data_IF_111465235531
#
_entry.id   IF_111465235531
#
_cell.length_a   1.000
_cell.length_b   1.000
_cell.length_c   1.000
_cell.angle_alpha   90.00
_cell.angle_beta   90.00
_cell.angle_gamma   90.00
#
_symmetry.space_group_name_H-M   'P 1'
#
loop_
_entity.id
_entity.type
_entity.pdbx_description
1 polymer ?
#
# COMPACT_ATOMS: atom_id res chain seq x y z
N UNK A 1 40.93 -4.49 11.72
CA UNK A 1 40.94 -3.47 12.91
C UNK A 1 39.40 -3.32 13.69
N UNK A 2 38.15 -2.78 12.81
CA UNK A 2 37.20 -2.04 12.99
C UNK A 2 36.27 -3.36 13.58
N UNK A 3 36.37 -4.78 12.59
CA UNK A 3 36.33 -6.33 13.07
C UNK A 3 36.65 -6.92 14.45
N UNK A 4 37.36 -6.73 14.80
CA UNK A 4 38.35 -7.14 16.02
C UNK A 4 37.59 -6.33 17.14
N UNK A 5 37.94 -5.04 16.96
CA UNK A 5 36.91 -4.23 18.21
C UNK A 5 35.49 -4.44 18.34
N UNK A 6 34.72 -4.96 17.40
CA UNK A 6 33.00 -5.17 17.31
C UNK A 6 33.07 -6.45 17.90
N UNK A 7 33.93 -7.56 17.78
CA UNK A 7 34.34 -8.47 18.64
C UNK A 7 34.16 -8.87 20.17
N UNK A 8 35.23 -8.03 20.50
CA UNK A 8 36.14 -7.55 21.83
C UNK A 8 34.84 -7.11 22.80
N UNK A 9 34.17 -6.33 21.56
CA UNK A 9 32.70 -5.27 23.00
C UNK A 9 31.53 -6.25 22.79
N UNK A 10 31.19 -7.70 21.87
CA UNK A 10 30.34 -7.69 21.81
C UNK A 10 31.00 -9.14 23.51
N UNK A 11 31.79 -9.69 23.30
CA UNK A 11 32.18 -10.44 24.39
C UNK A 11 32.26 -10.15 25.55
N UNK A 12 32.34 -8.45 25.65
CA UNK A 12 31.96 -7.67 26.93
C UNK A 12 30.58 -7.66 27.16
N UNK A 13 29.61 -7.39 26.62
CA UNK A 13 28.41 -7.33 26.84
C UNK A 13 27.84 -7.99 28.05
N UNK A 14 27.21 -7.87 28.94
CA UNK A 14 26.46 -8.48 30.12
C UNK A 14 25.06 -9.28 28.69
N UNK A 15 24.68 -10.45 29.68
CA UNK A 15 22.97 -11.13 29.07
C UNK A 15 22.44 -10.19 28.65
N UNK A 16 22.19 -9.23 29.76
CA UNK A 16 20.77 -8.42 29.32
C UNK A 16 20.95 -7.57 28.55
N UNK A 17 22.51 -7.05 27.79
CA UNK A 17 22.51 -6.30 26.94
C UNK A 17 22.60 -6.76 25.24
N UNK A 18 22.89 -7.93 25.33
CA UNK A 18 22.45 -9.06 23.93
C UNK A 18 20.79 -9.06 23.63
N UNK A 19 20.07 -9.02 25.13
CA UNK A 19 18.82 -9.19 24.46
C UNK A 19 18.34 -7.57 24.18
N UNK A 20 19.19 -6.72 23.90
CA UNK A 20 19.26 -5.42 23.94
C UNK A 20 19.17 -5.18 22.51
N UNK A 21 20.27 -5.99 21.97
CA UNK A 21 20.96 -5.77 20.53
C UNK A 21 19.69 -6.33 19.56
N UNK A 22 19.19 -7.45 20.43
CA UNK A 22 18.43 -8.59 19.77
C UNK A 22 17.19 -7.36 19.14
N UNK A 23 16.23 -6.68 20.00
CA UNK A 23 15.34 -5.83 20.07
C UNK A 23 15.56 -4.70 19.35
N UNK A 24 16.97 -4.19 19.03
CA UNK A 24 17.46 -3.33 18.00
C UNK A 24 17.32 -3.78 16.66
N UNK A 25 16.96 -4.75 16.45
CA UNK A 25 17.06 -5.19 15.07
C UNK A 25 15.78 -4.99 14.19
N UNK A 26 14.18 -5.33 14.96
CA UNK A 26 13.31 -5.08 14.45
C UNK A 26 12.74 -3.60 14.93
N UNK A 27 13.25 -2.85 15.35
CA UNK A 27 13.30 -1.74 15.35
C UNK A 27 13.54 -0.67 14.16
N UNK A 28 15.17 -1.15 14.02
CA UNK A 28 16.01 -0.58 12.36
C UNK A 28 15.48 -1.26 11.39
N UNK A 29 14.48 -2.41 10.93
CA UNK A 29 13.80 -2.61 10.21
C UNK A 29 12.49 -1.68 9.72
N UNK A 30 11.69 -1.55 11.11
CA UNK A 30 10.41 -0.78 10.87
C UNK A 30 10.43 0.58 10.74
N UNK A 31 11.81 1.39 11.47
CA UNK A 31 12.56 2.67 10.77
C UNK A 31 12.84 2.30 9.57
N UNK A 32 13.53 2.11 9.03
CA UNK A 32 14.19 1.80 7.12
C UNK A 32 13.19 2.03 6.64
N UNK A 33 11.67 0.67 7.39
CA UNK A 33 10.60 0.77 6.27
C UNK A 33 9.46 2.35 6.08
N UNK A 34 9.60 2.60 7.60
CA UNK A 34 8.99 4.45 7.72
C UNK A 34 9.69 5.42 6.74
N UNK A 35 10.97 5.14 6.80
CA UNK A 35 11.52 6.34 5.68
C UNK A 35 11.34 5.58 3.94
N UNK A 36 10.73 4.54 4.02
CA UNK A 36 10.73 4.41 2.69
C UNK A 36 11.74 3.86 1.98
N UNK A 37 13.35 3.45 2.82
CA UNK A 37 14.44 3.24 2.49
C UNK A 37 14.04 1.47 1.46
N UNK A 38 13.06 0.61 1.96
CA UNK A 38 12.74 -0.61 1.42
C UNK A 38 12.41 -0.48 -0.30
N UNK A 39 11.30 0.68 -0.24
CA UNK A 39 10.31 1.18 -1.49
C UNK A 39 10.92 1.89 -2.60
N UNK A 40 11.72 2.20 -1.98
CA UNK A 40 12.69 3.31 -3.06
C UNK A 40 13.38 2.14 -4.14
N UNK A 41 13.54 0.61 -4.14
CA UNK A 41 14.61 0.13 -3.97
C UNK A 41 13.41 -0.71 -5.29
N UNK A 42 12.12 -0.85 -5.16
CA UNK A 42 10.89 -1.15 -6.06
C UNK A 42 10.36 -0.20 -7.47
N UNK A 43 10.86 1.36 -6.99
CA UNK A 43 10.47 2.50 -7.61
C UNK A 43 11.32 2.83 -8.79
N UNK A 44 12.59 2.69 -8.83
CA UNK A 44 13.99 2.91 -9.21
C UNK A 44 14.58 2.06 -10.16
N UNK A 45 14.70 2.63 -11.31
CA UNK A 45 15.12 1.65 -12.16
C UNK A 45 16.99 1.48 -12.24
N UNK A 46 17.29 2.27 -11.74
CA UNK A 46 18.84 2.35 -11.49
C UNK A 46 19.11 2.81 -9.68
N UNK A 47 19.90 1.89 -8.99
CA UNK A 47 19.86 2.46 -7.86
C UNK A 47 21.86 2.42 -7.46
N UNK A 48 22.07 3.76 -6.82
CA UNK A 48 23.44 3.39 -5.83
C UNK A 48 23.19 3.64 -4.74
N UNK A 49 23.45 2.53 -3.99
CA UNK A 49 23.75 2.50 -2.66
C UNK A 49 24.69 4.10 -1.82
N UNK A 50 25.47 4.86 -2.49
CA UNK A 50 25.55 5.83 -2.48
C UNK A 50 24.65 7.04 -2.25
N UNK A 51 23.37 6.90 -2.84
CA UNK A 51 22.50 7.91 -2.82
C UNK A 51 21.79 7.30 -1.65
N UNK A 52 22.33 6.32 -1.30
CA UNK A 52 20.93 6.08 0.29
C UNK A 52 22.17 5.91 1.78
N UNK A 53 23.43 6.85 1.69
CA UNK A 53 24.05 7.06 2.67
C UNK A 53 23.24 7.80 3.79
N UNK A 54 22.61 8.70 3.34
CA UNK A 54 22.02 10.15 4.37
C UNK A 54 20.88 9.35 4.78
N UNK A 55 19.84 8.56 3.73
CA UNK A 55 19.09 7.89 4.79
C UNK A 55 19.18 6.80 5.43
N UNK A 56 20.39 6.08 5.39
CA UNK A 56 20.97 4.98 6.04
C UNK A 56 21.41 5.87 7.74
N UNK A 57 22.25 6.79 7.33
CA UNK A 57 22.64 7.47 8.39
C UNK A 57 21.47 8.11 9.25
N UNK A 58 20.50 8.64 8.65
CA UNK A 58 19.43 9.36 9.49
C UNK A 58 18.65 7.83 10.26
N UNK A 59 18.32 6.86 9.70
CA UNK A 59 17.86 5.67 10.00
C UNK A 59 18.65 5.30 11.22
N UNK A 60 19.99 4.81 11.20
CA UNK A 60 20.84 4.58 12.29
C UNK A 60 20.80 5.52 13.52
N UNK A 61 20.41 7.21 12.91
CA UNK A 61 20.65 7.92 14.23
C UNK A 61 19.08 8.04 15.42
N UNK A 62 18.06 8.06 14.62
CA UNK A 62 16.93 7.23 14.92
C UNK A 62 16.74 6.55 15.57
N UNK A 63 17.18 5.08 15.34
CA UNK A 63 17.21 3.74 15.84
C UNK A 63 17.99 4.21 16.99
N UNK A 64 19.32 4.73 17.21
CA UNK A 64 19.84 4.80 18.50
C UNK A 64 19.06 5.55 19.41
N UNK A 65 18.21 6.65 19.08
CA UNK A 65 17.44 7.79 20.02
C UNK A 65 16.27 7.09 20.37
N UNK A 66 15.52 5.94 19.33
CA UNK A 66 14.38 5.45 20.18
C UNK A 66 15.08 4.28 21.15
N UNK A 67 16.34 3.15 20.96
CA UNK A 67 16.75 2.89 21.90
C UNK A 67 17.25 3.24 23.14
N UNK A 68 17.50 4.31 22.97
CA UNK A 68 17.92 5.38 24.24
C UNK A 68 16.99 5.59 25.24
N UNK A 69 15.71 6.01 24.26
CA UNK A 69 14.17 6.13 25.29
C UNK A 69 13.95 5.08 25.72
N UNK A 70 13.77 3.91 25.17
CA UNK A 70 12.96 3.14 25.81
C UNK A 70 14.09 2.35 26.67
N UNK A 71 15.28 2.35 26.63
CA UNK A 71 16.34 1.61 28.54
C UNK A 71 16.20 2.70 29.15
N UNK A 72 16.09 4.46 28.70
CA UNK A 72 15.53 5.26 29.63
C UNK A 72 14.53 4.92 30.79
N UNK A 73 13.53 4.52 29.96
CA UNK A 73 12.07 4.34 30.43
C UNK A 73 11.97 2.83 31.37
N UNK A 74 12.73 1.68 30.81
CA UNK A 74 12.96 0.57 31.48
C UNK A 74 14.22 0.55 32.36
N UNK A 75 14.75 1.50 33.19
CA UNK A 75 15.73 1.62 33.82
C UNK A 75 16.69 0.60 33.31
N UNK A 76 17.21 0.47 32.42
CA UNK A 76 18.19 -0.47 31.35
C UNK A 76 19.04 0.25 30.93
N UNK A 77 20.22 0.71 31.99
CA UNK A 77 21.24 1.87 31.71
C UNK A 77 22.34 0.74 30.59
N UNK A 78 21.62 1.30 29.03
CA UNK A 78 23.32 0.83 28.50
C UNK A 78 23.70 2.05 28.35
N UNK A 79 25.50 1.77 27.78
CA UNK A 79 26.55 2.65 28.44
C UNK A 79 26.50 3.13 26.76
N UNK A 80 26.59 4.51 26.47
CA UNK A 80 26.58 5.41 25.23
C UNK A 80 27.21 4.75 24.67
N UNK A 81 28.98 4.34 24.73
CA UNK A 81 29.31 3.55 23.88
C UNK A 81 29.09 2.14 23.40
N UNK A 82 28.19 1.38 24.58
CA UNK A 82 27.54 -0.14 23.39
C UNK A 82 26.34 0.51 22.22
N UNK A 83 25.95 1.72 22.76
CA UNK A 83 24.51 1.85 21.43
C UNK A 83 25.19 2.22 20.62
N UNK A 84 26.64 3.48 20.45
CA UNK A 84 27.07 3.70 19.29
C UNK A 84 27.93 2.48 18.59
N UNK A 85 28.45 1.92 19.23
CA UNK A 85 28.60 0.51 18.95
C UNK A 85 27.57 -0.32 17.83
N UNK A 86 26.34 -0.68 18.70
CA UNK A 86 25.54 -1.30 18.22
C UNK A 86 24.79 -0.27 16.62
N UNK A 87 25.07 0.77 16.81
CA UNK A 87 24.22 1.38 15.96
C UNK A 87 25.32 1.41 14.28
N UNK A 88 26.54 1.43 15.12
CA UNK A 88 27.44 1.37 13.60
C UNK A 88 27.65 0.19 13.29
N UNK A 89 27.69 -0.78 14.27
CA UNK A 89 27.26 -2.54 13.40
C UNK A 89 26.23 -2.37 12.64
N UNK A 90 25.14 -2.36 13.33
CA UNK A 90 23.63 -2.18 12.50
C UNK A 90 24.12 -1.20 10.72
N UNK A 91 24.41 -0.02 11.08
CA UNK A 91 24.49 0.44 9.56
C UNK A 91 25.98 -0.37 8.63
N UNK A 92 26.82 -0.95 8.98
CA UNK A 92 27.77 -1.43 8.31
C UNK A 92 27.27 -2.78 7.64
N UNK A 93 26.06 -3.65 8.45
CA UNK A 93 25.51 -4.97 8.43
C UNK A 93 24.69 -4.05 7.43
N UNK A 94 23.94 -3.03 7.31
CA UNK A 94 23.04 -3.32 6.47
C UNK A 94 23.46 -2.79 5.04
N UNK A 95 24.64 -2.16 5.26
CA UNK A 95 24.87 -1.69 3.66
C UNK A 95 25.66 -2.88 3.34
N UNK A 96 26.14 -3.72 3.56
CA UNK A 96 26.35 -5.12 3.45
C UNK A 96 25.56 -6.28 3.16
N UNK A 97 24.33 -6.36 3.58
CA UNK A 97 23.16 -7.02 3.15
C UNK A 97 22.69 -6.70 2.10
N UNK A 98 22.45 -4.98 1.93
CA UNK A 98 21.63 -4.23 1.48
C UNK A 98 22.46 -4.72 -0.55
N UNK A 99 23.93 -4.68 -0.48
CA UNK A 99 24.89 -4.48 -1.24
C UNK A 99 25.12 -6.08 -2.04
N UNK A 100 24.13 -6.81 -0.85
CA UNK A 100 24.79 -8.66 -1.25
C UNK A 100 23.26 -8.81 -1.72
N UNK A 101 21.82 -8.27 -1.31
CA UNK A 101 20.85 -8.68 -2.17
C UNK A 101 20.63 -8.16 -3.49
N UNK A 102 21.35 -6.75 -3.10
CA UNK A 102 20.78 -6.11 -5.03
C UNK A 102 21.90 -7.32 -5.69
N UNK A 103 22.95 -7.65 -5.48
CA UNK A 103 24.04 -8.47 -5.97
C UNK A 103 23.35 -9.84 -6.91
N UNK A 104 23.18 -10.26 -5.45
CA UNK A 104 21.77 -12.28 -5.94
C UNK A 104 20.67 -11.42 -6.60
N UNK A 105 20.30 -10.14 -6.50
CA UNK A 105 18.51 -9.83 -7.30
C UNK A 105 19.43 -9.83 -8.37
N UNK A 106 20.31 -9.36 -8.91
CA UNK A 106 20.52 -8.67 -10.59
C UNK A 106 21.03 -10.04 -11.22
N UNK A 107 21.42 -11.57 -10.16
CA UNK A 107 21.79 -12.65 -10.48
C UNK A 107 20.54 -13.38 -11.49
N UNK A 108 19.72 -13.03 -10.14
CA UNK A 108 18.53 -14.13 -10.08
C UNK A 108 17.27 -13.20 -10.69
N UNK A 109 17.25 -12.41 -10.51
CA UNK A 109 15.89 -11.74 -11.68
C UNK A 109 16.01 -11.71 -12.93
N UNK A 110 14.66 -12.09 -13.71
CA UNK A 110 14.44 -11.99 -14.88
C UNK A 110 14.28 -10.60 -15.53
N UNK A 111 14.84 -9.78 -16.65
CA UNK A 111 14.56 -8.81 -17.12
C UNK A 111 12.95 -8.49 -17.21
N UNK A 112 12.86 -7.12 -16.81
CA UNK A 112 11.41 -6.76 -17.36
C UNK A 112 11.12 -6.66 -18.90
N UNK A 113 9.98 -7.69 -19.34
CA UNK A 113 9.85 -7.13 -20.53
C UNK A 113 9.13 -5.91 -20.98
N UNK A 114 9.62 -5.25 -21.56
CA UNK A 114 9.16 -3.67 -21.85
C UNK A 114 9.12 -3.64 -23.16
N UNK A 115 7.77 -2.55 -23.80
CA UNK A 115 6.98 -2.59 -24.64
C UNK A 115 7.44 -0.79 -24.93
N UNK A 116 7.46 -0.67 -26.24
CA UNK A 116 8.02 0.73 -26.24
C UNK A 116 6.86 1.31 -27.43
N UNK A 117 5.60 2.19 -26.87
CA UNK A 117 4.70 3.08 -27.19
C UNK A 117 5.34 4.55 -28.55
N UNK A 118 4.96 4.19 -29.65
CA UNK A 118 5.97 5.52 -30.20
C UNK A 118 5.98 5.32 -31.76
N UNK A 119 6.27 5.59 -32.47
CA UNK A 119 6.81 5.48 -33.75
C UNK A 119 7.60 6.55 -34.32
N UNK A 120 8.41 8.05 -33.75
CA UNK A 120 9.04 8.97 -34.32
C UNK A 120 10.13 8.60 -33.31
N UNK A 121 11.44 9.40 -33.45
CA UNK A 121 12.45 9.22 -32.98
C UNK A 121 13.21 9.67 -31.78
N UNK A 122 12.27 10.17 -31.44
CA UNK A 122 11.99 9.47 -29.64
C UNK A 122 12.03 8.20 -28.93
N UNK A 123 11.16 7.52 -29.86
CA UNK A 123 10.84 6.30 -29.35
C UNK A 123 12.18 5.62 -29.84
N UNK A 124 12.82 5.96 -31.05
CA UNK A 124 14.10 5.12 -31.84
C UNK A 124 14.76 5.25 -30.62
N UNK A 125 15.07 7.01 -30.26
CA UNK A 125 15.90 6.84 -29.22
C UNK A 125 16.38 6.09 -27.90
N UNK A 126 14.56 5.35 -26.88
CA UNK A 126 14.08 4.75 -26.13
C UNK A 126 14.98 3.66 -26.52
N UNK A 127 13.93 2.79 -27.62
CA UNK A 127 14.88 1.89 -27.61
C UNK A 127 15.87 1.39 -27.93
N UNK A 128 17.00 2.05 -29.00
CA UNK A 128 18.13 2.00 -28.96
C UNK A 128 18.83 1.81 -27.71
N UNK A 129 18.39 2.74 -26.49
CA UNK A 129 18.86 3.02 -25.21
C UNK A 129 18.35 2.13 -23.98
N UNK A 130 17.36 1.48 -24.04
CA UNK A 130 16.98 0.21 -23.97
C UNK A 130 17.63 -0.99 -24.37
N UNK A 131 18.12 -0.98 -25.30
CA UNK A 131 19.27 -2.38 -26.05
C UNK A 131 20.43 -1.94 -25.50
N UNK A 132 20.77 -1.04 -25.72
CA UNK A 132 22.39 -1.10 -25.21
C UNK A 132 22.62 -0.60 -23.91
N UNK A 133 21.70 -0.03 -23.59
CA UNK A 133 22.11 -0.12 -21.90
C UNK A 133 20.87 -0.38 -20.97
N UNK A 134 19.74 -0.79 -21.55
CA UNK A 134 19.34 -1.93 -20.63
C UNK A 134 19.18 -2.71 -19.87
N UNK A 135 20.71 -2.85 -19.90
CA UNK A 135 21.78 -4.40 -18.99
C UNK A 135 20.71 -5.51 -18.78
N UNK A 136 21.35 -6.46 -17.68
CA UNK A 136 20.22 -7.46 -17.17
C UNK A 136 19.23 -7.30 -16.67
N UNK A 137 18.20 -5.96 -17.05
CA UNK A 137 17.00 -5.54 -16.18
C UNK A 137 15.53 -5.48 -16.93
N UNK A 138 16.14 -4.55 -18.12
CA UNK A 138 15.30 -4.33 -19.16
C UNK A 138 15.52 -4.90 -20.51
N UNK A 139 14.19 -6.08 -21.20
CA UNK A 139 14.26 -6.64 -22.28
C UNK A 139 13.48 -5.71 -22.90
N UNK A 140 13.78 -5.19 -24.17
CA UNK A 140 12.89 -4.78 -25.10
C UNK A 140 12.24 -5.54 -26.17
N UNK A 141 11.03 -6.02 -25.87
CA UNK A 141 10.06 -6.69 -27.05
C UNK A 141 9.90 -6.35 -27.99
N UNK A 142 9.57 -5.28 -28.27
CA UNK A 142 8.81 -4.22 -29.35
C UNK A 142 8.42 -2.96 -29.12
N UNK A 143 7.81 -2.45 -30.08
CA UNK A 143 7.34 -1.26 -30.10
C UNK A 143 5.55 -1.64 -30.67
N UNK A 144 4.49 -0.65 -30.13
CA UNK A 144 3.17 0.10 -30.63
C UNK A 144 3.28 1.61 -31.22
N UNK A 145 2.70 1.82 -32.34
CA UNK A 145 3.07 2.66 -33.29
C UNK A 145 1.81 3.01 -34.15
N UNK A 146 1.31 3.97 -34.55
CA UNK A 146 -0.26 4.39 -35.53
C UNK A 146 0.65 3.52 -37.38
N UNK A 147 1.72 4.12 -37.26
CA UNK A 147 2.45 3.47 -38.65
C UNK A 147 3.30 2.81 -38.72
N UNK A 148 3.50 1.41 -39.70
CA UNK A 148 4.50 0.67 -39.75
C UNK A 148 5.96 1.47 -41.08
N UNK A 149 5.41 2.10 -41.39
CA UNK A 149 6.26 2.24 -42.59
C UNK A 149 6.72 4.17 -42.65
N UNK A 150 6.27 4.56 -41.88
CA UNK A 150 6.63 6.22 -41.96
C UNK A 150 8.03 6.77 -41.37
N UNK A 151 9.10 5.90 -40.75
CA UNK A 151 10.26 6.86 -40.37
C UNK A 151 11.59 5.66 -40.47
N UNK A 152 12.19 5.56 -41.08
CA UNK A 152 14.20 5.94 -41.32
C UNK A 152 14.35 6.19 -40.06
N UNK A 153 13.66 6.49 -38.87
CA UNK A 153 13.55 7.23 -37.81
C UNK A 153 12.92 6.52 -36.67
N UNK A 154 12.14 4.99 -37.41
CA UNK A 154 11.55 4.60 -35.85
C UNK A 154 12.04 3.27 -35.12
N UNK A 155 11.83 3.08 -34.17
CA UNK A 155 12.09 2.05 -33.52
C UNK A 155 12.53 0.56 -33.64
N UNK A 156 11.85 0.56 -34.99
CA UNK A 156 12.20 -0.69 -36.27
C UNK A 156 13.75 -0.39 -36.47
N UNK A 157 14.32 0.47 -36.63
CA UNK A 157 15.91 0.87 -37.07
C UNK A 157 16.50 0.42 -35.76
N UNK A 158 16.07 0.21 -34.74
CA UNK A 158 16.80 -0.17 -33.43
C UNK A 158 16.52 -1.98 -33.42
N UNK A 159 15.57 -2.21 -33.99
CA UNK A 159 15.68 -3.64 -34.65
C UNK A 159 14.31 -4.59 -33.66
N UNK A 160 13.50 -3.10 -33.15
CA UNK A 160 12.30 -4.01 -32.28
C UNK A 160 11.33 -4.20 -33.10
N UNK A 161 10.24 -5.37 -32.71
CA UNK A 161 9.45 -5.75 -33.86
C UNK A 161 8.30 -5.02 -33.60
N UNK A 162 7.60 -5.04 -34.34
CA UNK A 162 6.18 -3.99 -34.45
C UNK A 162 5.28 -5.35 -34.33
N UNK A 163 4.21 -4.48 -33.14
CA UNK A 163 3.41 -5.52 -32.70
C UNK A 163 1.72 -4.85 -33.11
N UNK A 164 1.20 -3.57 -33.88
CA UNK A 164 0.15 -2.91 -33.92
C UNK A 164 0.29 -1.54 -33.33
N UNK A 165 -0.90 -1.50 -33.86
CA UNK A 165 -1.78 0.57 -33.22
C UNK A 165 -2.03 -0.17 -31.16
N UNK A 166 -1.53 1.48 -30.80
CA UNK A 166 -1.75 1.02 -29.05
C UNK A 166 -2.79 0.92 -28.74
N UNK A 167 -4.03 0.78 -29.45
CA UNK A 167 -5.06 0.06 -29.07
C UNK A 167 -5.39 -1.17 -29.03
N UNK A 168 -4.12 -2.05 -29.37
CA UNK A 168 -4.09 -3.35 -28.86
C UNK A 168 -3.07 -3.70 -27.57
N UNK A 169 -2.96 -2.47 -26.89
CA UNK A 169 -1.95 -2.96 -25.87
C UNK A 169 -2.44 -3.66 -24.84
N UNK A 170 -3.80 -4.46 -24.66
CA UNK A 170 -3.64 -5.26 -23.85
C UNK A 170 -3.90 -6.59 -23.61
N UNK A 171 -4.74 -6.91 -25.11
CA UNK A 171 -4.05 -7.67 -25.44
C UNK A 171 -3.08 -8.77 -25.64
N UNK A 172 -1.92 -7.31 -26.56
CA UNK A 172 0.06 -7.84 -26.42
C UNK A 172 0.38 -7.90 -25.25
N UNK A 173 0.09 -6.96 -24.12
CA UNK A 173 1.05 -7.22 -22.98
C UNK A 173 0.14 -8.35 -22.14
N UNK A 174 -0.80 -9.27 -22.40
CA UNK A 174 -0.90 -10.63 -21.87
C UNK A 174 -0.33 -11.28 -22.69
N UNK A 175 -0.51 -11.97 -23.96
CA UNK A 175 0.64 -12.79 -24.43
C UNK A 175 2.07 -12.60 -24.84
N UNK A 176 2.58 -11.75 -24.24
CA UNK A 176 3.71 -11.68 -24.46
C UNK A 176 4.25 -11.18 -23.19
N UNK A 177 3.46 -11.30 -22.09
CA UNK A 177 3.90 -11.07 -20.71
C UNK A 177 4.89 -9.79 -20.40
N UNK A 178 3.90 -8.39 -20.97
CA UNK A 178 4.84 -7.31 -20.64
C UNK A 178 5.03 -6.87 -19.21
N UNK A 179 5.92 -6.62 -18.54
CA UNK A 179 5.80 -5.78 -17.01
C UNK A 179 6.26 -4.58 -17.18
N UNK A 180 6.61 -3.88 -18.05
CA UNK A 180 6.78 -2.35 -19.04
C UNK A 180 6.24 -1.29 -19.94
N UNK A 181 5.65 -0.42 -19.91
CA UNK A 181 5.47 0.32 -21.22
C UNK A 181 5.96 1.64 -21.12
N UNK A 182 6.58 1.62 -22.01
CA UNK A 182 7.45 3.22 -22.03
C UNK A 182 6.50 3.96 -23.45
N UNK A 183 5.93 4.99 -22.87
CA UNK A 183 5.40 6.05 -23.98
C UNK A 183 6.58 6.55 -23.94
N UNK A 184 6.57 6.98 -25.39
CA UNK A 184 7.81 7.86 -25.87
C UNK A 184 7.43 8.28 -26.98
N UNK A 185 6.20 8.94 -27.19
CA UNK A 185 5.24 9.52 -28.40
C UNK A 185 5.40 11.08 -27.94
N UNK A 186 5.34 11.92 -28.75
CA UNK A 186 5.15 13.70 -28.28
C UNK A 186 3.69 13.96 -28.68
N UNK A 187 2.85 12.80 -29.99
CA UNK A 187 1.70 13.32 -30.98
C UNK A 187 0.46 12.15 -30.09
N UNK A 188 0.82 11.68 -29.21
CA UNK A 188 -0.33 11.46 -28.37
C UNK A 188 -1.44 12.11 -27.51
N UNK A 189 -2.65 12.07 -27.94
CA UNK A 189 -3.58 13.30 -27.22
C UNK A 189 -3.50 12.88 -25.37
N UNK A 190 -3.84 13.60 -25.16
CA UNK A 190 -4.20 13.11 -23.20
C UNK A 190 -4.91 12.22 -23.45
N UNK A 191 -6.28 12.07 -23.84
CA UNK A 191 -6.90 10.97 -23.67
C UNK A 191 -6.53 9.72 -24.07
N UNK A 192 -5.72 9.80 -25.47
CA UNK A 192 -5.43 8.07 -25.62
C UNK A 192 -3.76 8.09 -24.63
N UNK A 193 -2.94 8.50 -23.53
CA UNK A 193 -2.19 8.42 -22.78
C UNK A 193 -3.07 7.94 -21.58
N UNK A 194 -4.14 8.79 -21.27
CA UNK A 194 -4.68 8.28 -20.22
C UNK A 194 -5.66 6.82 -20.09
N UNK A 195 -6.20 6.60 -22.07
CA UNK A 195 -6.89 5.40 -21.90
C UNK A 195 -5.24 4.21 -21.94
N UNK A 196 -4.36 4.83 -22.52
CA UNK A 196 -2.98 3.62 -22.45
C UNK A 196 -2.88 3.62 -20.98
N UNK A 197 -2.55 4.62 -20.62
CA UNK A 197 -2.30 4.05 -18.76
C UNK A 197 -3.66 3.34 -17.86
N UNK A 198 -4.75 3.67 -18.22
CA UNK A 198 -5.59 2.79 -17.85
C UNK A 198 -5.71 1.21 -18.00
N UNK A 199 -5.58 0.77 -19.60
CA UNK A 199 -5.21 -0.01 -19.33
C UNK A 199 -4.06 -0.52 -19.15
N UNK A 200 -2.78 -0.05 -19.45
CA UNK A 200 -1.99 -0.44 -18.44
C UNK A 200 -1.83 -0.58 -16.98
N UNK A 201 -3.16 -0.09 -16.25
CA UNK A 201 -3.48 -0.42 -14.80
C UNK A 201 -4.51 -1.38 -14.30
N UNK A 202 -5.19 -2.08 -15.58
CA UNK A 202 -5.81 -2.66 -15.28
C UNK A 202 -5.49 -4.54 -15.50
N UNK A 203 -3.96 -4.15 -16.32
CA UNK A 203 -3.04 -5.41 -16.81
C UNK A 203 -1.92 -5.65 -15.73
N UNK A 204 -1.87 -4.49 -14.87
CA UNK A 204 -0.74 -4.22 -13.27
C UNK A 204 0.72 -4.15 -14.43
N UNK A 205 0.41 -3.92 -15.03
CA UNK A 205 1.95 -3.16 -16.04
C UNK A 205 2.22 -1.92 -15.60
N UNK A 206 3.23 -1.81 -15.52
CA UNK A 206 3.91 -0.30 -15.28
C UNK A 206 4.24 0.32 -16.61
N UNK A 207 3.87 1.64 -16.06
CA UNK A 207 4.21 2.57 -17.09
C UNK A 207 5.48 3.61 -17.08
N UNK A 208 6.05 3.61 -17.70
CA UNK A 208 7.07 5.56 -18.25
C UNK A 208 6.53 5.71 -19.17
N UNK A 209 6.85 7.32 -18.57
CA UNK A 209 6.70 8.32 -19.62
C UNK A 209 7.80 9.04 -20.04
N UNK A 210 7.98 9.01 -20.75
CA UNK A 210 8.93 9.91 -21.59
C UNK A 210 8.61 11.44 -21.92
N UNK A 211 8.98 13.19 -20.95
CA UNK A 211 7.84 13.83 -20.90
C UNK A 211 8.80 14.96 -22.24
N UNK A 212 7.30 15.43 -23.00
CA UNK A 212 7.62 16.03 -24.38
C UNK A 212 8.71 17.20 -23.84
N UNK A 213 8.38 18.11 -22.91
CA UNK A 213 9.45 19.19 -22.72
C UNK A 213 9.98 19.01 -21.65
N UNK A 214 11.14 18.56 -21.68
CA UNK A 214 12.39 18.45 -20.66
C UNK A 214 12.44 19.71 -19.62
N UNK A 215 12.38 20.94 -20.47
CA UNK A 215 12.07 22.04 -19.53
C UNK A 215 11.48 22.31 -18.63
N UNK A 216 10.54 21.88 -18.00
CA UNK A 216 8.63 21.86 -17.73
C UNK A 216 9.27 21.04 -16.25
N UNK A 217 10.06 20.92 -16.03
CA UNK A 217 10.31 19.70 -14.94
C UNK A 217 11.46 20.63 -13.97
N UNK A 218 11.08 21.20 -12.99
CA UNK A 218 11.99 21.78 -12.00
C UNK A 218 12.85 21.19 -11.19
N UNK A 219 13.59 21.95 -10.91
CA UNK A 219 14.55 21.21 -10.13
C UNK A 219 14.28 21.06 -8.80
N UNK A 220 13.41 19.95 -8.33
CA UNK A 220 12.85 19.09 -7.51
C UNK A 220 12.37 18.06 -7.85
N UNK A 221 11.78 17.63 -9.54
CA UNK A 221 11.41 16.34 -9.31
C UNK A 221 12.43 15.64 -9.56
N UNK A 222 12.04 14.21 -8.64
CA UNK A 222 13.01 13.25 -8.51
C UNK A 222 12.42 11.99 -10.14
N UNK A 223 13.31 12.17 -11.04
CA UNK A 223 12.88 11.56 -12.46
C UNK A 223 13.95 10.34 -12.28
N UNK A 224 13.17 9.53 -12.73
CA UNK A 224 14.19 8.21 -12.98
C UNK A 224 14.77 8.26 -14.09
N UNK A 225 15.96 8.22 -13.95
CA UNK A 225 16.34 8.48 -16.00
C UNK A 225 17.48 6.94 -16.41
N UNK A 226 17.33 6.85 -17.65
CA UNK A 226 17.69 5.56 -18.43
C UNK A 226 18.93 5.98 -19.47
N UNK A 227 19.59 6.20 -19.00
CA UNK A 227 20.59 6.90 -19.96
C UNK A 227 20.59 8.41 -20.05
N UNK A 228 20.41 9.34 -18.82
CA UNK A 228 20.08 10.83 -19.37
C UNK A 228 19.05 10.66 -19.85
N UNK A 229 18.09 10.22 -20.34
CA UNK A 229 16.75 10.40 -20.56
C UNK A 229 15.82 10.69 -19.45
N UNK A 230 15.10 12.11 -18.68
CA UNK A 230 13.99 11.67 -18.00
C UNK A 230 13.27 11.02 -18.11
N UNK A 231 12.55 10.01 -17.18
CA UNK A 231 11.48 9.23 -17.25
C UNK A 231 10.56 9.64 -15.89
N UNK A 232 8.92 9.70 -16.14
CA UNK A 232 8.34 9.57 -15.19
C UNK A 232 7.53 7.79 -15.18
N UNK A 233 7.93 7.53 -13.85
CA UNK A 233 7.57 6.26 -13.82
C UNK A 233 5.89 5.96 -12.77
N UNK A 234 5.06 5.59 -13.29
CA UNK A 234 3.50 5.18 -12.89
C UNK A 234 3.91 3.37 -12.49
N UNK A 235 3.65 3.15 -11.38
CA UNK A 235 3.63 1.86 -11.36
C UNK A 235 2.44 1.30 -10.93
N UNK A 236 1.82 0.13 -11.11
CA UNK A 236 0.76 -0.18 -10.88
C UNK A 236 0.81 -1.55 -10.30
N UNK A 237 1.78 -1.96 -9.98
CA UNK A 237 1.83 -3.38 -9.48
C UNK A 237 1.90 -3.69 -8.19
N UNK A 238 1.10 -4.45 -7.81
CA UNK A 238 0.62 -5.03 -6.07
C UNK A 238 2.14 -4.76 -5.45
N UNK A 239 1.73 -3.69 -3.91
CA UNK A 239 3.02 -3.49 -3.14
C UNK A 239 3.82 -4.20 -2.72
N UNK A 240 5.14 -4.18 -2.41
CA UNK A 240 6.57 -4.92 -2.15
C UNK A 240 6.02 -6.02 -1.08
N UNK A 241 6.67 -7.67 -1.44
CA UNK A 241 6.11 -8.28 -0.27
C UNK A 241 6.90 -8.17 0.75
N UNK A 242 7.67 -7.01 1.11
CA UNK A 242 7.89 -6.84 2.26
C UNK A 242 7.11 -5.79 3.47
N UNK A 243 6.39 -4.73 2.14
CA UNK A 243 5.18 -4.32 2.57
C UNK A 243 4.34 -5.10 3.13
N UNK A 244 3.97 -6.08 2.50
CA UNK A 244 3.10 -6.88 2.65
C UNK A 244 3.22 -7.60 4.52
N UNK A 245 4.32 -8.28 4.21
CA UNK A 245 4.75 -8.99 5.18
C UNK A 245 4.77 -7.96 6.36
N UNK A 246 5.15 -6.54 6.60
CA UNK A 246 5.64 -5.83 7.63
C UNK A 246 3.98 -5.28 8.10
N UNK A 247 2.85 -5.18 7.16
CA UNK A 247 1.42 -4.58 7.20
C UNK A 247 0.65 -5.78 7.84
N UNK A 248 1.20 -7.38 7.54
CA UNK A 248 0.73 -8.36 8.20
C UNK A 248 1.37 -8.56 9.55
N UNK A 249 1.99 -8.04 9.99
CA UNK A 249 3.31 -8.12 11.51
C UNK A 249 2.62 -7.52 12.16
N UNK A 250 2.15 -6.11 11.67
CA UNK A 250 1.83 -4.73 12.23
C UNK A 250 0.00 -4.54 12.68
N UNK A 251 -0.85 -5.80 11.56
CA UNK A 251 -2.18 -6.67 11.88
C UNK A 251 -2.19 -7.16 13.19
N UNK A 252 -1.20 -7.89 13.01
CA UNK A 252 -1.41 -9.30 14.62
C UNK A 252 -1.03 -8.45 15.18
N UNK A 253 0.09 -7.57 15.19
CA UNK A 253 -0.02 -7.37 17.15
C UNK A 253 -0.74 -6.50 17.61
N UNK A 254 -1.54 -5.26 16.85
CA UNK A 254 -2.58 -4.28 17.03
C UNK A 254 -3.55 -5.04 17.12
N UNK A 255 -4.01 -6.36 16.78
CA UNK A 255 -5.42 -6.86 17.25
C UNK A 255 -5.03 -7.84 17.96
N UNK A 256 -4.56 -8.42 18.65
CA UNK A 256 -4.15 -9.32 19.45
C UNK A 256 -4.31 -8.06 20.87
N UNK A 257 -3.43 -7.03 20.97
CA UNK A 257 -3.50 -6.11 22.03
C UNK A 257 -4.62 -5.62 21.89
N UNK A 258 -5.13 -5.06 20.95
CA UNK A 258 -6.57 -4.55 21.23
C UNK A 258 -7.56 -5.46 21.79
N UNK A 259 -7.59 -6.96 21.12
CA UNK A 259 -8.66 -7.67 21.75
C UNK A 259 -8.87 -8.03 23.06
N UNK A 260 -7.34 -8.25 23.25
CA UNK A 260 -6.99 -8.76 24.52
C UNK A 260 -7.14 -7.37 26.17
N UNK A 261 -6.77 -5.77 25.18
CA UNK A 261 -7.48 -4.76 26.02
C UNK A 261 -9.19 -5.11 26.41
N UNK A 262 -9.47 -4.90 25.33
CA UNK A 262 -10.61 -4.85 25.02
C UNK A 262 -11.74 -5.88 25.81
N UNK A 263 -10.87 -7.07 26.25
CA UNK A 263 -11.85 -8.21 26.26
C UNK A 263 -12.97 -8.12 27.85
N UNK A 264 -12.55 -7.44 28.74
CA UNK A 264 -13.11 -7.83 29.71
C UNK A 264 -14.57 -6.16 29.36
N UNK A 265 -14.37 -5.25 28.50
CA UNK A 265 -15.54 -4.49 27.80
C UNK A 265 -16.26 -5.32 26.63
N UNK A 266 -15.80 -6.14 26.64
CA UNK A 266 -16.24 -6.57 25.13
C UNK A 266 -17.60 -8.15 26.26
N UNK A 267 -17.17 -8.47 27.47
CA UNK A 267 -17.75 -9.49 27.96
C UNK A 267 -19.03 -8.41 28.82
N UNK A 268 -18.57 -7.12 28.97
CA UNK A 268 -19.59 -6.45 29.93
C UNK A 268 -20.59 -5.89 28.75
N UNK A 269 -20.51 -5.61 27.18
CA UNK A 269 -20.84 -5.15 26.08
C UNK A 269 -21.99 -6.06 25.53
N UNK A 270 -21.47 -7.63 25.64
CA UNK A 270 -21.94 -8.48 25.65
C UNK A 270 -23.54 -9.15 27.02
N UNK A 271 -23.00 -8.75 28.21
CA UNK A 271 -24.07 -8.84 29.14
C UNK A 271 -25.26 -7.65 28.78
N UNK A 272 -24.44 -6.73 28.33
CA UNK A 272 -25.51 -5.70 28.40
C UNK A 272 -26.48 -5.67 27.24
N UNK A 273 -26.09 -5.89 25.74
CA UNK A 273 -26.60 -6.90 24.75
C UNK A 273 -27.65 -7.47 24.81
N UNK A 274 -27.99 -8.64 25.81
CA UNK A 274 -28.38 -9.79 26.26
C UNK A 274 -29.38 -9.41 27.22
N UNK A 275 -29.47 -8.12 27.83
CA UNK A 275 -30.29 -7.41 28.94
C UNK A 275 -31.12 -6.46 28.38
N UNK A 276 -30.62 -5.73 27.40
CA UNK A 276 -31.34 -4.99 26.08
C UNK A 276 -32.61 -5.48 25.47
N UNK A 277 -31.95 -6.53 24.92
CA UNK A 277 -32.82 -7.31 23.75
C UNK A 277 -32.74 -8.60 23.39
N UNK A 278 -33.66 -9.69 22.84
CA UNK A 278 -33.35 -10.65 22.64
C UNK A 278 -32.65 -11.04 21.29
N UNK A 279 -32.07 -11.79 21.20
CA UNK A 279 -31.23 -12.51 20.32
C UNK A 279 -29.61 -13.12 20.45
N UNK A 280 -28.86 -12.60 19.41
CA UNK A 280 -27.53 -13.47 19.61
C UNK A 280 -26.50 -11.89 20.22
N UNK A 281 -25.34 -12.24 20.72
CA UNK A 281 -24.57 -11.37 20.78
C UNK A 281 -23.84 -10.47 19.69
N UNK A 282 -23.10 -11.25 19.25
CA UNK A 282 -22.58 -10.75 17.70
C UNK A 282 -23.83 -11.12 16.48
N UNK A 283 -23.55 -9.58 15.39
CA UNK A 283 -24.03 -9.65 13.95
C UNK A 283 -23.07 -9.93 13.21
N UNK A 284 -23.13 -11.32 12.07
CA UNK A 284 -22.52 -11.46 11.28
C UNK A 284 -23.46 -10.60 9.88
N UNK A 285 -22.60 -10.17 9.20
CA UNK A 285 -22.88 -9.70 7.54
C UNK A 285 -22.10 -10.69 6.02
N UNK A 286 -22.18 -10.98 5.53
CA UNK A 286 -21.12 -11.45 4.46
C UNK A 286 -21.11 -9.96 3.75
N UNK A 287 -19.60 -9.38 3.46
CA UNK A 287 -19.18 -8.60 3.24
C UNK A 287 -18.04 -9.28 1.78
N UNK A 288 -17.51 -8.50 0.61
CA UNK A 288 -17.04 -8.18 -0.28
C UNK A 288 -15.58 -7.94 -0.03
N UNK A 289 -14.38 -8.87 0.08
CA UNK A 289 -13.18 -8.76 0.69
C UNK A 289 -12.37 -8.55 -0.51
N UNK A 290 -10.83 -8.87 -0.34
CA UNK A 290 -9.51 -8.83 -1.51
C UNK A 290 -10.21 -9.65 -2.48
N UNK A 291 -9.75 -9.56 -3.52
CA UNK A 291 -9.85 -9.98 -5.26
C UNK A 291 -11.48 -10.57 -5.15
N UNK A 292 -12.57 -10.01 -4.77
CA UNK A 292 -14.20 -9.99 -4.78
C UNK A 292 -14.28 -10.83 -4.24
N UNK A 293 -13.63 -11.80 -3.17
CA UNK A 293 -13.60 -13.00 -2.36
C UNK A 293 -14.96 -12.71 -0.69
N UNK A 294 -15.75 -13.20 -0.76
CA UNK A 294 -16.68 -12.90 0.28
C UNK A 294 -16.17 -13.59 1.57
N UNK A 295 -15.87 -12.67 2.85
CA UNK A 295 -15.83 -13.06 4.05
C UNK A 295 -17.15 -12.80 5.49
N UNK A 296 -17.12 -13.47 6.23
CA UNK A 296 -17.96 -13.08 7.37
C UNK A 296 -17.23 -11.56 7.74
N UNK A 297 -18.07 -10.78 8.26
CA UNK A 297 -17.75 -9.31 8.87
C UNK A 297 -18.34 -9.85 10.44
N UNK A 298 -18.07 -9.68 11.67
CA UNK A 298 -18.06 -9.92 12.40
C UNK A 298 -18.74 -8.19 13.66
N UNK A 299 -19.46 -7.90 14.09
CA UNK A 299 -19.85 -7.19 14.37
C UNK A 299 -20.51 -6.95 16.21
N UNK A 300 -20.36 -6.28 16.97
CA UNK A 300 -21.81 -6.56 17.95
C UNK A 300 -23.38 -6.11 17.40
N UNK A 301 -23.98 -6.38 18.05
CA UNK A 301 -25.31 -6.68 17.78
C UNK A 301 -25.74 -5.23 18.41
N UNK A 302 -26.45 -4.13 17.42
CA UNK A 302 -26.67 -2.81 18.04
C UNK A 302 -28.01 -2.54 17.33
N UNK A 303 -28.66 -3.63 16.92
CA UNK A 303 -30.48 -3.34 16.44
C UNK A 303 -31.33 -4.30 16.89
N UNK A 304 -32.64 -4.42 16.97
CA UNK A 304 -32.86 -5.74 17.55
C UNK A 304 -33.01 -6.99 16.13
N UNK A 305 -33.37 -7.84 16.69
CA UNK A 305 -33.21 -8.66 16.21
C UNK A 305 -34.05 -9.57 14.78
N UNK A 306 -34.95 -8.90 14.77
CA UNK A 306 -35.92 -8.54 13.10
C UNK A 306 -35.61 -7.25 12.53
N UNK A 307 -34.37 -6.79 12.57
CA UNK A 307 -33.91 -4.99 12.38
C UNK A 307 -34.07 -5.18 10.56
N UNK A 308 -33.32 -6.04 10.24
CA UNK A 308 -33.87 -6.42 8.66
C UNK A 308 -35.01 -6.69 7.88
N UNK A 309 -36.08 -7.72 8.37
CA UNK A 309 -36.99 -7.34 8.23
C UNK A 309 -38.21 -6.12 8.28
N UNK A 310 -37.91 -5.00 8.60
CA UNK A 310 -38.45 -3.92 9.09
C UNK A 310 -37.61 -3.31 8.25
N UNK A 311 -37.03 -3.06 7.67
CA UNK A 311 -35.98 -2.53 6.32
C UNK A 311 -36.34 -1.58 5.35
N UNK A 312 -37.79 -2.78 4.56
CA UNK A 312 -38.21 -2.49 3.58
C UNK A 312 -39.68 -1.83 3.74
N UNK A 313 -39.70 -1.59 5.35
CA UNK A 313 -41.21 -0.73 5.60
C UNK A 313 -40.50 0.53 6.01
N UNK A 314 -39.36 0.98 6.19
CA UNK A 314 -38.98 2.36 6.25
C UNK A 314 -38.47 2.92 5.32
N UNK A 315 -37.72 2.49 4.41
CA UNK A 315 -36.88 2.93 3.18
C UNK A 315 -37.54 2.09 2.12
N UNK A 316 -37.99 3.07 0.60
CA UNK A 316 -37.96 2.47 -0.48
C UNK A 316 -36.63 2.38 -0.95
N UNK A 317 -36.30 1.43 -1.13
CA UNK A 317 -34.76 1.18 -1.40
C UNK A 317 -34.33 1.75 -2.98
N UNK A 318 -35.50 1.40 -3.85
CA UNK A 318 -35.74 1.58 -5.22
C UNK A 318 -35.31 3.43 -5.98
N UNK A 319 -35.41 4.03 -5.06
CA UNK A 319 -35.94 5.58 -4.76
C UNK A 319 -34.74 6.22 -4.33
N UNK A 320 -33.24 5.05 -3.77
CA UNK A 320 -32.28 5.59 -3.28
C UNK A 320 -31.37 6.24 -4.82
N UNK A 321 -31.06 7.36 -4.62
CA UNK A 321 -29.47 8.24 -5.36
C UNK A 321 -28.33 7.37 -5.26
N UNK A 322 -28.19 6.74 -4.17
CA UNK A 322 -27.16 5.97 -3.62
C UNK A 322 -27.03 4.94 -3.20
N UNK A 323 -26.57 3.80 -3.81
CA UNK A 323 -26.28 2.37 -3.22
C UNK A 323 -26.34 2.45 -1.10
N UNK A 324 -25.48 3.15 -0.88
CA UNK A 324 -25.39 3.93 0.57
C UNK A 324 -26.12 4.58 1.01
N UNK A 325 -27.20 4.17 2.06
CA UNK A 325 -28.29 5.23 2.65
C UNK A 325 -27.89 4.60 4.12
N UNK A 326 -28.29 5.79 4.79
CA UNK A 326 -28.32 5.64 6.45
C UNK A 326 -29.61 6.41 7.09
N UNK A 327 -30.43 6.02 7.69
CA UNK A 327 -31.52 6.70 8.72
C UNK A 327 -31.08 7.44 9.71
N UNK A 328 -31.01 8.41 9.64
CA UNK A 328 -31.03 9.18 11.04
C UNK A 328 -32.14 8.80 11.90
N UNK A 329 -31.84 8.61 13.52
CA UNK A 329 -32.53 8.21 14.06
C UNK A 329 -33.62 6.77 13.79
N UNK A 330 -32.63 6.09 13.37
CA UNK A 330 -32.95 4.53 13.18
C UNK A 330 -33.50 3.67 14.20
N UNK A 331 -35.48 3.63 14.09
CA UNK A 331 -35.85 3.15 15.43
C UNK A 331 -35.61 1.70 16.06
N UNK A 332 -34.88 0.98 15.39
CA UNK A 332 -34.39 -0.57 14.92
C UNK A 332 -33.01 -0.41 15.86
N UNK A 333 -32.57 0.69 16.14
CA UNK A 333 -31.19 0.74 17.14
C UNK A 333 -31.57 0.32 18.56
N UNK A 334 -31.03 -0.35 19.42
CA UNK A 334 -31.17 -0.48 20.73
C UNK A 334 -31.03 0.64 21.47
N UNK A 335 -31.08 0.39 22.93
CA UNK A 335 -30.55 2.05 23.71
C UNK A 335 -29.02 1.66 24.09
N UNK A 336 -28.88 0.19 24.31
CA UNK A 336 -27.10 -0.03 24.48
C UNK A 336 -26.43 -0.06 22.47
N UNK A 337 -26.94 -0.26 22.12
CA UNK A 337 -27.08 -0.24 20.70
C UNK A 337 -26.72 1.29 19.96
N UNK A 338 -27.19 2.28 20.38
CA UNK A 338 -26.56 3.66 20.46
C UNK A 338 -25.62 4.59 21.10
N UNK A 339 -25.34 3.75 22.37
CA UNK A 339 -24.28 3.57 22.98
C UNK A 339 -23.08 3.21 22.11
N UNK A 340 -22.90 1.82 21.78
CA UNK A 340 -21.75 0.94 20.52
C UNK A 340 -21.29 1.76 19.80
N UNK A 341 -22.26 1.89 18.71
CA UNK A 341 -22.38 3.28 17.51
C UNK A 341 -21.36 4.17 18.06
N UNK A 342 -21.78 4.74 18.82
CA UNK A 342 -21.67 6.14 19.02
C UNK A 342 -20.15 6.39 19.71
N UNK A 343 -19.23 5.11 20.29
CA UNK A 343 -17.87 4.56 20.28
C UNK A 343 -17.37 4.19 19.94
N UNK A 344 -17.88 3.49 18.65
CA UNK A 344 -17.47 2.20 17.41
C UNK A 344 -17.11 0.91 18.30
N UNK A 345 -17.52 0.95 19.24
CA UNK A 345 -16.88 0.06 20.08
C UNK A 345 -17.67 -1.64 19.53
N UNK A 346 -19.20 -1.38 19.00
CA UNK A 346 -19.38 -2.30 18.23
C UNK A 346 -18.75 -3.16 17.07
N UNK A 347 -17.82 -2.25 16.28
CA UNK A 347 -16.71 -2.42 15.26
C UNK A 347 -15.84 -3.33 16.00
N UNK A 348 -15.36 -3.53 17.49
CA UNK A 348 -14.13 -4.31 18.54
C UNK A 348 -14.17 -5.75 17.40
N UNK A 349 -15.03 -6.67 17.82
CA UNK A 349 -15.08 -7.95 17.12
C UNK A 349 -14.50 -7.99 15.91
N UNK A 350 -14.38 -6.85 14.73
CA UNK A 350 -13.49 -7.26 13.29
C UNK A 350 -11.88 -7.39 13.33
N UNK A 351 -11.40 -7.15 14.74
CA UNK A 351 -9.99 -7.36 15.04
C UNK A 351 -9.93 -8.75 14.60
N UNK A 352 -11.10 -9.86 15.04
CA UNK A 352 -10.95 -11.47 14.46
C UNK A 352 -11.23 -11.53 13.01
N UNK A 353 -11.55 -10.41 12.53
CA UNK A 353 -11.38 -10.86 10.67
C UNK A 353 -10.29 -10.19 10.01
N UNK A 354 -9.53 -9.21 11.25
CA UNK A 354 -8.11 -9.22 10.86
C UNK A 354 -7.01 -10.49 11.33
N UNK A 355 -7.31 -10.65 12.45
CA UNK A 355 -6.83 -11.84 13.14
C UNK A 355 -6.76 -12.95 11.82
N UNK A 356 -7.61 -13.52 11.35
CA UNK A 356 -7.88 -14.33 10.50
C UNK A 356 -7.64 -13.55 8.68
N UNK A 357 -7.72 -12.68 8.69
CA UNK A 357 -6.66 -12.68 7.69
C UNK A 357 -7.52 -12.24 6.18
N UNK A 358 -8.89 -11.74 6.72
CA UNK A 358 -9.82 -11.49 5.99
C UNK A 358 -9.63 -9.77 5.94
N UNK A 359 -9.61 -9.15 6.80
CA UNK A 359 -9.44 -7.63 6.58
C UNK A 359 -7.95 -7.19 7.00
N UNK A 360 -7.37 -5.88 7.32
CA UNK A 360 -6.23 -5.43 7.90
C UNK A 360 -6.82 -4.28 8.71
N UNK A 361 -6.16 -3.72 9.41
CA UNK A 361 -6.59 -2.56 10.06
C UNK A 361 -6.64 -1.60 9.61
N UNK A 362 -6.10 -0.97 8.05
CA UNK A 362 -5.66 -0.05 7.10
C UNK A 362 -6.23 -0.82 5.56
N UNK A 363 -7.27 -0.32 5.15
CA UNK A 363 -7.71 -0.52 3.96
C UNK A 363 -9.26 0.12 3.79
N UNK A 364 -9.66 -0.14 2.14
CA UNK A 364 -10.91 0.52 1.77
C UNK A 364 -11.88 -0.20 2.85
N UNK A 365 -13.20 0.31 2.74
CA UNK A 365 -14.12 0.14 3.99
C UNK A 365 -15.10 -1.22 2.84
N UNK A 366 -15.14 -2.17 3.81
CA UNK A 366 -15.95 -3.53 3.29
C UNK A 366 -17.63 -2.89 2.30
N UNK A 367 -17.57 -3.28 1.56
CA UNK A 367 -18.88 -3.45 0.79
C UNK A 367 -19.55 -4.64 0.83
N UNK A 368 -21.09 -4.63 0.68
CA UNK A 368 -22.23 -5.19 0.64
C UNK A 368 -21.82 -6.07 -1.14
N UNK A 369 -22.40 -7.74 -1.22
CA UNK A 369 -22.27 -7.79 -2.87
C UNK A 369 -23.46 -7.28 -3.06
N UNK A 370 -24.11 -6.86 -2.97
CA UNK A 370 -25.45 -5.77 -3.88
C UNK A 370 -24.80 -4.62 -4.30
N UNK A 371 -23.75 -4.19 -3.87
CA UNK A 371 -23.21 -2.31 -3.75
C UNK A 371 -21.74 -3.20 -4.90
N UNK A 372 -21.16 -3.93 -4.68
CA UNK A 372 -19.86 -4.19 -5.46
C UNK A 372 -20.74 -4.48 -6.65
N UNK A 373 -21.26 -5.47 -6.70
CA UNK A 373 -22.05 -5.78 -8.18
C UNK A 373 -22.61 -4.34 -9.37
N UNK A 374 -22.50 -3.22 -8.80
CA UNK A 374 -22.68 -2.01 -9.27
C UNK A 374 -21.24 -1.01 -9.74
N UNK A 375 -20.05 -1.67 -9.64
CA UNK A 375 -19.22 -1.39 -9.46
C UNK A 375 -18.59 -1.52 -10.80
N UNK A 376 -18.30 -0.29 -11.72
CA UNK A 376 -17.57 -0.28 -12.97
C UNK A 376 -15.98 -0.49 -12.46
N UNK A 377 -15.38 -1.00 -13.96
CA UNK A 377 -13.79 -1.57 -13.66
C UNK A 377 -13.18 -0.77 -12.70
N UNK A 378 -13.24 0.67 -13.15
CA UNK A 378 -12.39 1.46 -12.21
C UNK A 378 -12.55 1.37 -10.66
N UNK A 379 -13.80 1.12 -10.31
CA UNK A 379 -13.91 0.96 -8.41
C UNK A 379 -13.65 -0.34 -8.41
N UNK A 380 -14.14 -1.45 -9.04
CA UNK A 380 -13.33 -2.95 -8.55
C UNK A 380 -11.87 -2.80 -8.20
N UNK A 381 -10.88 -1.70 -8.52
CA UNK A 381 -9.45 -1.54 -8.41
C UNK A 381 -9.25 -1.89 -6.57
N UNK A 382 -10.62 -1.10 -5.91
CA UNK A 382 -10.48 -1.08 -4.31
C UNK A 382 -10.55 -2.38 -3.63
N UNK A 383 -11.04 -2.98 -4.28
CA UNK A 383 -11.09 -4.88 -4.05
C UNK A 383 -9.38 -5.26 -4.36
N UNK A 384 -8.64 -4.99 -5.06
CA UNK A 384 -7.21 -5.52 -5.09
C UNK A 384 -6.47 -6.05 -3.21
N UNK A 385 -6.86 -5.33 -2.44
CA UNK A 385 -5.96 -5.21 -1.30
C UNK A 385 -7.25 -6.08 -0.15
N UNK A 386 -6.73 -5.83 1.18
CA UNK A 386 -8.00 -6.68 2.16
C UNK A 386 -8.80 -5.36 2.40
N UNK A 387 -9.98 -4.97 2.48
CA UNK A 387 -10.47 -4.28 3.39
C UNK A 387 -9.95 -4.03 4.79
N UNK A 388 -10.35 -2.95 5.14
CA UNK A 388 -9.95 -2.02 6.64
C UNK A 388 -10.89 -2.04 7.31
N UNK A 389 -10.55 -2.23 9.01
CA UNK A 389 -11.12 -1.75 10.11
C UNK A 389 -11.57 0.09 10.01
N UNK A 390 -10.49 0.51 9.93
CA UNK A 390 -10.39 1.74 9.48
C UNK A 390 -9.70 2.10 7.99
N UNK A 391 -9.54 3.17 7.28
CA UNK A 391 -8.76 3.41 5.92
C UNK A 391 -9.02 5.27 5.85
N UNK A 392 -8.97 5.71 4.68
CA UNK A 392 -8.30 7.16 3.97
C UNK A 392 -9.79 8.04 3.76
N UNK A 393 -11.07 6.96 3.97
CA UNK A 393 -11.91 7.28 3.91
C UNK A 393 -12.86 7.83 5.04
N UNK A 394 -12.61 7.09 6.19
CA UNK A 394 -12.80 6.94 7.52
C UNK A 394 -12.50 8.12 8.32
N UNK A 395 -11.22 8.14 8.20
CA UNK A 395 -10.29 9.63 8.80
C UNK A 395 -10.30 11.07 7.78
N UNK A 396 -10.70 11.13 6.97
CA UNK A 396 -11.18 12.02 5.84
C UNK A 396 -12.59 12.95 5.90
N UNK A 397 -13.63 12.08 7.03
CA UNK A 397 -14.31 13.15 6.97
C UNK A 397 -15.74 12.04 6.42
N UNK A 398 -16.68 10.91 7.03
CA UNK A 398 -17.03 9.86 6.79
C UNK A 398 -18.26 10.41 5.95
N UNK A 399 -19.01 11.89 6.80
CA UNK A 399 -20.12 11.99 6.44
C UNK A 399 -20.13 13.09 5.08
N UNK A 400 -19.69 13.87 4.83
CA UNK A 400 -19.51 14.79 3.77
C UNK A 400 -18.64 14.60 1.92
N UNK A 401 -18.31 13.51 2.22
CA UNK A 401 -17.97 12.94 0.70
C UNK A 401 -19.06 12.53 0.26
N UNK A 402 -19.02 12.58 -1.23
CA UNK A 402 -20.10 11.95 -2.13
C UNK A 402 -19.49 10.59 -2.47
N UNK A 403 -19.98 9.57 -3.21
CA UNK A 403 -19.05 8.17 -3.33
C UNK A 403 -18.15 8.40 -4.01
N UNK A 404 -18.12 9.13 -5.35
CA UNK A 404 -17.15 9.39 -6.20
C UNK A 404 -16.16 9.38 -5.43
N UNK A 405 -15.76 10.87 -4.54
CA UNK A 405 -14.53 10.91 -3.48
C UNK A 405 -14.41 10.06 -2.55
N UNK A 406 -15.04 9.22 -2.26
CA UNK A 406 -14.80 8.09 -1.19
C UNK A 406 -14.06 6.82 -2.20
N UNK A 407 -14.30 6.74 -3.13
CA UNK A 407 -13.68 5.44 -4.15
C UNK A 407 -12.60 6.35 -4.62
N UNK A 408 -12.06 7.58 -4.68
CA UNK A 408 -10.88 8.62 -5.11
C UNK A 408 -9.96 8.04 -3.75
N UNK A 409 -10.61 8.67 -3.20
CA UNK A 409 -9.61 8.44 -1.77
C UNK A 409 -9.60 6.94 -1.46
N UNK A 410 -10.33 6.16 -1.79
CA UNK A 410 -9.78 4.59 -1.55
C UNK A 410 -9.11 4.29 -2.93
N UNK A 411 -8.89 4.29 -4.17
CA UNK A 411 -7.89 4.28 -5.23
C UNK A 411 -6.63 4.88 -5.02
N UNK A 412 -6.46 5.69 -4.84
CA UNK A 412 -5.47 6.55 -3.86
C UNK A 412 -4.73 5.81 -3.51
N UNK A 413 -5.43 5.16 -2.17
CA UNK A 413 -4.68 4.50 -0.75
C UNK A 413 -4.33 2.91 -1.70
N UNK A 414 -5.06 2.57 -2.34
CA UNK A 414 -4.79 1.06 -2.98
C UNK A 414 -2.90 1.47 -3.91
N UNK A 415 -3.39 2.52 -5.04
CA UNK A 415 -2.37 2.61 -5.46
C UNK A 415 -0.88 2.85 -4.88
N UNK A 416 -0.97 3.68 -3.96
CA UNK A 416 0.21 4.33 -3.04
C UNK A 416 0.28 3.43 -1.99
N UNK A 417 -0.02 2.27 -1.52
CA UNK A 417 -0.12 1.74 -0.32
C UNK A 417 1.27 1.90 0.43
N UNK A 418 1.47 2.60 1.37
CA UNK A 418 2.80 2.30 2.43
C UNK A 418 2.79 2.11 3.56
N UNK A 419 3.65 1.67 4.48
CA UNK A 419 3.36 1.48 5.95
C UNK A 419 3.63 2.78 6.43
N UNK A 420 3.93 4.14 6.54
CA UNK A 420 4.01 5.44 6.35
C UNK A 420 2.34 5.90 6.10
N UNK A 421 1.97 5.54 5.40
CA UNK A 421 0.31 6.18 4.94
C UNK A 421 -0.52 5.17 5.97
N UNK A 422 -0.11 3.81 6.53
CA UNK A 422 -1.04 2.87 7.11
C UNK A 422 -1.20 4.00 8.81
N UNK A 423 0.31 3.64 8.63
CA UNK A 423 0.52 4.81 10.62
C UNK A 423 -0.14 6.10 10.48
N UNK A 424 0.12 7.02 9.86
CA UNK A 424 -0.63 8.38 9.39
C UNK A 424 -2.31 7.98 9.51
N UNK A 425 -2.64 7.29 8.77
CA UNK A 425 -4.21 6.73 9.03
C UNK A 425 -4.58 6.08 10.86
N UNK A 426 -4.10 5.05 11.19
CA UNK A 426 -4.13 4.83 12.54
C UNK A 426 -3.70 5.69 13.45
N UNK A 427 -2.90 6.86 13.29
CA UNK A 427 -2.90 7.89 14.30
C UNK A 427 -3.84 9.01 14.23
N UNK A 428 -4.40 8.84 13.24
CA UNK A 428 -5.90 10.03 12.85
C UNK A 428 -6.92 9.62 13.01
N UNK A 429 -7.03 7.66 13.28
CA UNK A 429 -8.62 7.32 13.36
C UNK A 429 -8.97 7.52 15.02
N UNK A 430 -8.28 7.72 15.78
CA UNK A 430 -8.92 7.78 17.63
C UNK A 430 -9.37 9.13 17.26
N UNK A 431 -8.80 10.19 16.60
CA UNK A 431 -9.66 11.47 16.39
C UNK A 431 -10.70 12.00 15.81
N UNK A 432 -10.95 10.69 14.76
CA UNK A 432 -12.28 10.57 14.07
C UNK A 432 -13.46 9.74 14.47
N UNK A 433 -13.06 8.81 15.59
CA UNK A 433 -14.03 8.32 16.23
C UNK A 433 -14.32 8.84 17.22
N UNK A 434 -14.07 9.73 18.14
CA UNK A 434 -14.09 10.96 18.80
C UNK A 434 -15.05 11.90 18.46
N UNK A 435 -14.73 12.49 17.38
CA UNK A 435 -15.49 13.39 16.67
C UNK A 435 -16.91 12.76 16.11
N UNK A 436 -17.25 11.68 16.28
CA UNK A 436 -18.65 10.98 15.68
C UNK A 436 -18.73 11.39 14.57
N UNK A 437 -18.09 11.67 13.72
CA UNK A 437 -18.53 12.13 12.17
C UNK A 437 -18.94 11.05 11.41
N UNK A 438 -20.16 10.51 11.42
CA UNK A 438 -20.73 9.45 10.44
C UNK A 438 -21.18 8.30 11.52
N UNK A 439 -20.73 8.45 12.86
CA UNK A 439 -21.52 7.21 13.32
C UNK A 439 -22.85 6.85 13.59
N UNK A 440 -23.50 7.64 13.06
CA UNK A 440 -25.01 7.81 13.41
C UNK A 440 -26.09 6.92 12.74
#
# INVERSE_FOLDING_TARGET
MIGVLLVDQWDSLSSGEHVWALIAIPIWILIAKVDNLYDRDSRRIRHSTLDELPGLLATAAITIAVAWGITGLLDAHLTSSVMLVIGTAAFFVTILLRSAVRWTYHQVAAAERTLVIGSGAKARLVANRLRVQGGDHLELVGYLGQNVSDSLDGPADAGARYFGPPGELAGIADEQRINRVVIADDELSARAVSEIIAACRSSRVSVTMVPANQSVLGPGTELNRIAEVPMLDFQFGDPPRSTMAIKRTMDLIVSVSMLTLTAPLLALAALAIRLDSRGPVFFRQVRVGRDGRDFTMYKLRTMIADAEEQLDSLIDLDALDEPAFKIVDDPRVTRVGKVLRRSSFDEVPQFINVLKGDMSLVGPRPEEEAVVALYDQRQRQRLRVKPGLTGPMQVAGRGGLTFEERLALERDYVDNLTITGDVKILLRTPRAVVRGDGAF
#
